data_IF_224003710009
#
_entry.id   IF_224003710009
#
_cell.length_a   1.000
_cell.length_b   1.000
_cell.length_c   1.000
_cell.angle_alpha   90.00
_cell.angle_beta   90.00
_cell.angle_gamma   90.00
#
_symmetry.space_group_name_H-M   'P 1'
#
loop_
_entity.id
_entity.type
_entity.pdbx_description
1 polymer ?
#
# COMPACT_ATOMS: atom_id res chain seq x y z
N UNK A 1 17.17 -19.86 -18.09
CA UNK A 1 15.97 -19.20 -17.64
C UNK A 1 15.46 -17.74 -16.80
N UNK A 2 16.85 -18.21 -15.55
CA UNK A 2 16.59 -16.97 -15.11
C UNK A 2 17.45 -15.37 -15.87
N UNK A 3 18.34 -15.83 -16.77
CA UNK A 3 19.34 -14.43 -17.37
C UNK A 3 18.53 -13.79 -17.70
N UNK A 4 16.91 -13.81 -18.98
CA UNK A 4 16.69 -13.30 -19.40
C UNK A 4 15.63 -12.67 -18.63
N UNK A 5 15.46 -12.83 -17.72
CA UNK A 5 14.38 -12.06 -16.67
C UNK A 5 15.26 -10.75 -16.36
N UNK A 6 16.08 -11.41 -15.37
CA UNK A 6 17.26 -10.55 -15.00
C UNK A 6 17.55 -9.08 -16.00
N UNK A 7 18.35 -9.52 -16.91
CA UNK A 7 19.33 -8.58 -17.76
C UNK A 7 18.26 -7.74 -18.65
N UNK A 8 16.73 -8.21 -19.02
CA UNK A 8 16.19 -7.69 -20.21
C UNK A 8 14.66 -7.34 -19.90
N UNK A 9 14.08 -7.99 -19.33
CA UNK A 9 12.78 -8.02 -18.88
C UNK A 9 12.26 -6.62 -17.27
N UNK A 10 13.38 -7.25 -16.32
CA UNK A 10 13.30 -6.32 -15.29
C UNK A 10 13.83 -4.82 -15.79
N UNK A 11 14.91 -4.54 -16.38
CA UNK A 11 15.48 -3.16 -17.10
C UNK A 11 14.50 -2.27 -17.64
N UNK A 12 13.65 -3.20 -18.76
CA UNK A 12 12.36 -2.46 -19.62
C UNK A 12 11.13 -2.56 -18.41
N UNK A 13 11.03 -2.74 -17.58
CA UNK A 13 10.12 -2.29 -16.96
C UNK A 13 10.32 -1.26 -15.20
N UNK A 14 11.83 -1.71 -15.21
CA UNK A 14 12.09 -0.27 -14.66
C UNK A 14 12.67 1.09 -15.19
N UNK A 15 12.82 0.98 -16.88
CA UNK A 15 12.70 2.08 -17.76
C UNK A 15 11.50 2.52 -17.70
N UNK A 16 10.23 1.39 -18.12
CA UNK A 16 8.99 2.13 -17.64
C UNK A 16 8.49 2.75 -17.15
N UNK A 17 8.84 2.58 -15.70
CA UNK A 17 8.90 3.13 -13.97
C UNK A 17 9.21 4.59 -14.51
N UNK A 18 10.46 4.29 -14.90
CA UNK A 18 11.30 6.14 -14.73
C UNK A 18 10.14 7.00 -15.65
N UNK A 19 9.81 6.20 -16.70
CA UNK A 19 9.21 7.02 -18.01
C UNK A 19 7.64 7.60 -17.43
N UNK A 20 6.64 6.62 -16.51
CA UNK A 20 5.76 6.74 -15.87
C UNK A 20 5.91 8.12 -14.88
N UNK A 21 7.07 7.83 -14.06
CA UNK A 21 7.23 8.82 -12.99
C UNK A 21 7.61 10.03 -13.71
N UNK A 22 8.22 10.27 -14.57
CA UNK A 22 8.86 11.34 -15.52
C UNK A 22 7.80 12.28 -16.17
N UNK A 23 6.18 11.47 -16.02
CA UNK A 23 5.04 12.14 -16.53
C UNK A 23 4.23 12.13 -15.36
N UNK A 24 4.19 11.94 -14.14
CA UNK A 24 3.87 12.31 -12.71
C UNK A 24 2.28 10.52 -13.37
N UNK A 25 2.84 9.63 -13.83
CA UNK A 25 1.76 8.81 -13.59
C UNK A 25 1.89 7.49 -12.91
N UNK A 26 1.83 8.13 -11.80
CA UNK A 26 2.21 7.28 -10.24
C UNK A 26 0.85 5.82 -10.43
N UNK A 27 0.12 6.00 -10.99
CA UNK A 27 -0.67 4.97 -11.18
C UNK A 27 -0.10 3.69 -12.29
N UNK A 28 0.47 4.01 -13.33
CA UNK A 28 1.11 3.08 -13.91
C UNK A 28 2.44 2.81 -13.28
N UNK A 29 2.92 3.16 -12.28
CA UNK A 29 3.76 3.18 -11.67
C UNK A 29 3.61 2.06 -11.14
N UNK A 30 2.60 2.04 -10.11
CA UNK A 30 1.93 0.94 -8.87
C UNK A 30 1.84 0.04 -9.68
N UNK A 31 1.34 -0.18 -11.27
CA UNK A 31 1.02 -1.35 -12.21
C UNK A 31 2.18 -2.04 -12.09
N UNK A 32 3.41 -1.24 -13.00
CA UNK A 32 4.66 -1.95 -12.56
C UNK A 32 4.95 -2.33 -11.64
N UNK A 33 5.09 -1.78 -10.49
CA UNK A 33 5.89 -2.41 -8.77
C UNK A 33 4.79 -3.62 -9.03
N UNK A 34 3.58 -3.56 -9.10
CA UNK A 34 2.75 -4.96 -9.27
C UNK A 34 3.39 -6.00 -10.07
N UNK A 35 3.81 -5.49 -11.45
CA UNK A 35 4.58 -6.54 -12.74
C UNK A 35 5.88 -7.15 -12.38
N UNK A 36 6.42 -6.58 -11.62
CA UNK A 36 7.59 -7.03 -11.03
C UNK A 36 7.81 -7.61 -9.84
N UNK A 37 6.72 -7.50 -8.89
CA UNK A 37 6.84 -8.63 -7.64
C UNK A 37 6.00 -9.90 -8.45
N UNK A 38 5.29 -9.54 -9.81
CA UNK A 38 4.58 -11.07 -9.90
C UNK A 38 5.43 -11.75 -10.81
N UNK A 39 6.77 -11.08 -11.72
CA UNK A 39 7.29 -11.75 -12.36
C UNK A 39 8.67 -12.29 -11.28
N UNK A 40 8.95 -11.72 -10.48
CA UNK A 40 9.64 -12.34 -9.57
C UNK A 40 9.08 -13.50 -8.77
N UNK A 41 7.83 -13.45 -8.18
CA UNK A 41 7.47 -14.76 -7.73
C UNK A 41 7.41 -16.11 -9.44
N UNK A 42 7.06 -15.45 -10.07
CA UNK A 42 7.08 -16.67 -11.26
C UNK A 42 8.92 -17.42 -11.09
N UNK A 43 9.41 -16.40 -10.86
CA UNK A 43 11.37 -16.37 -10.97
C UNK A 43 11.78 -16.73 -9.53
N UNK A 44 11.18 -17.08 -8.99
CA UNK A 44 11.50 -16.98 -7.24
C UNK A 44 12.65 -16.14 -7.07
N UNK A 45 12.36 -14.96 -7.80
CA UNK A 45 13.41 -13.61 -7.21
C UNK A 45 12.93 -12.83 -5.62
N UNK A 46 13.21 -13.20 -4.89
CA UNK A 46 13.14 -12.45 -3.36
C UNK A 46 12.97 -11.11 -3.54
N UNK A 47 14.38 -11.23 -4.14
CA UNK A 47 15.26 -8.90 -3.92
C UNK A 47 14.21 -8.36 -5.14
N UNK A 48 13.92 -8.84 -6.28
CA UNK A 48 13.00 -8.08 -6.86
C UNK A 48 11.92 -8.21 -6.65
N UNK A 49 11.03 -9.21 -5.62
CA UNK A 49 9.92 -8.43 -4.98
C UNK A 49 9.66 -7.54 -4.36
N UNK A 50 10.63 -7.45 -3.46
CA UNK A 50 11.39 -6.21 -2.04
C UNK A 50 11.16 -4.81 -3.37
N UNK A 51 12.02 -5.23 -4.16
CA UNK A 51 12.21 -3.93 -5.03
C UNK A 51 10.91 -3.76 -5.58
N UNK A 52 10.02 -4.59 -6.10
CA UNK A 52 8.86 -3.85 -6.70
C UNK A 52 7.79 -3.61 -5.69
N UNK A 53 7.74 -3.86 -4.72
CA UNK A 53 7.70 -3.43 -3.10
C UNK A 53 7.33 -2.00 -3.20
N UNK A 54 8.93 -1.99 -3.09
CA UNK A 54 9.24 -0.29 -2.90
C UNK A 54 8.69 0.40 -3.99
N UNK A 55 8.66 0.47 -4.88
CA UNK A 55 8.03 1.03 -6.09
C UNK A 55 6.96 1.19 -6.09
N UNK A 56 5.96 0.19 -5.93
CA UNK A 56 4.18 0.42 -5.73
C UNK A 56 4.54 1.19 -4.12
N UNK A 57 5.16 1.17 -3.67
CA UNK A 57 4.65 1.82 -2.09
C UNK A 57 4.31 3.29 -2.74
N UNK A 58 5.62 4.02 -2.95
CA UNK A 58 5.67 5.33 -3.03
C UNK A 58 5.03 5.44 -3.92
N UNK A 59 4.67 4.93 -5.15
CA UNK A 59 3.70 5.11 -6.19
C UNK A 59 1.65 5.43 -5.41
N UNK A 60 1.75 4.65 -4.40
CA UNK A 60 1.02 4.93 -4.07
C UNK A 60 0.35 5.75 -2.91
N UNK A 61 1.86 5.87 -2.41
CA UNK A 61 1.70 7.07 -1.68
C UNK A 61 1.75 8.63 -2.07
N UNK A 62 2.15 8.62 -3.82
CA UNK A 62 2.50 9.48 -4.40
C UNK A 62 1.00 9.65 -5.31
N UNK A 63 0.12 8.95 -5.21
CA UNK A 63 -1.25 8.85 -5.75
C UNK A 63 -2.49 9.52 -4.59
N UNK A 64 -1.89 9.35 -3.00
CA UNK A 64 -2.91 9.55 -2.53
C UNK A 64 -2.59 11.11 -2.08
N UNK A 65 -1.59 11.72 -2.68
CA UNK A 65 -0.77 13.12 -2.05
C UNK A 65 -1.20 13.36 -3.90
N UNK A 66 -1.24 13.36 -4.87
CA UNK A 66 -1.63 13.81 -6.26
C UNK A 66 -3.09 14.15 -5.98
N UNK A 67 -4.25 13.22 -5.07
CA UNK A 67 -5.54 13.51 -4.67
C UNK A 67 -5.98 14.50 -3.42
N UNK A 68 -4.91 15.17 -3.07
CA UNK A 68 -5.01 15.87 -2.10
C UNK A 68 -4.52 17.30 -2.10
N UNK A 69 -3.42 17.28 -2.86
CA UNK A 69 -2.78 18.55 -2.73
C UNK A 69 -2.61 19.17 -3.77
N UNK A 70 -1.27 20.70 -3.78
CA UNK A 70 -0.74 21.67 -5.02
C UNK A 70 -0.02 20.48 -5.73
N UNK A 71 0.17 20.33 -6.97
CA UNK A 71 0.89 19.84 -8.20
C UNK A 71 2.66 20.09 -8.03
N UNK A 72 2.79 21.41 -6.86
CA UNK A 72 4.32 21.74 -6.83
C UNK A 72 4.78 20.06 -5.77
N UNK A 73 3.64 19.82 -4.58
CA UNK A 73 4.38 18.75 -3.96
C UNK A 73 4.38 17.37 -4.13
N UNK A 74 4.54 17.72 -5.86
CA UNK A 74 4.85 15.66 -6.42
C UNK A 74 6.09 16.16 -6.62
N UNK A 75 6.95 17.16 -6.96
CA UNK A 75 8.36 17.77 -7.59
C UNK A 75 9.27 16.54 -6.60
N UNK A 76 9.12 16.84 -5.32
CA UNK A 76 9.95 16.25 -5.07
C UNK A 76 10.26 14.64 -4.92
N UNK A 77 8.53 14.12 -4.58
CA UNK A 77 8.64 12.58 -4.90
C UNK A 77 9.29 12.04 -6.21
N UNK A 78 9.06 12.65 -7.39
CA UNK A 78 9.13 12.53 -8.54
C UNK A 78 10.64 12.53 -8.63
N UNK A 79 11.51 13.71 -8.19
CA UNK A 79 12.97 13.51 -8.26
C UNK A 79 13.79 13.21 -7.61
N UNK A 80 12.93 12.15 -6.30
CA UNK A 80 13.48 11.40 -5.08
C UNK A 80 13.91 9.91 -5.75
N UNK A 81 12.06 9.33 -6.40
CA UNK A 81 11.91 8.47 -7.15
C UNK A 81 13.00 7.96 -8.12
N UNK A 82 12.90 9.10 -8.81
CA UNK A 82 14.32 9.11 -9.79
C UNK A 82 15.11 8.11 -9.40
N UNK A 83 15.44 9.39 -8.62
CA UNK A 83 17.42 9.12 -7.88
C UNK A 83 17.29 7.45 -7.32
N UNK A 84 16.39 7.13 -7.03
CA UNK A 84 16.21 5.71 -6.01
C UNK A 84 16.24 4.20 -7.30
N UNK A 85 15.34 4.45 -8.16
CA UNK A 85 15.47 4.43 -9.60
C UNK A 85 16.82 3.95 -10.04
N UNK A 86 17.41 4.70 -10.83
CA UNK A 86 18.35 5.45 -11.55
C UNK A 86 19.55 4.73 -10.53
N UNK A 87 19.94 5.29 -9.46
CA UNK A 87 21.71 6.03 -8.52
C UNK A 87 21.18 4.42 -7.69
N UNK A 88 20.28 3.69 -7.40
CA UNK A 88 20.00 2.72 -6.33
C UNK A 88 19.87 1.15 -6.96
N UNK A 89 18.38 1.15 -7.59
CA UNK A 89 18.04 0.09 -8.34
C UNK A 89 18.70 -0.53 -9.13
N UNK A 90 18.97 0.31 -10.55
CA UNK A 90 20.04 0.25 -11.80
C UNK A 90 21.52 -0.52 -10.90
N UNK A 91 22.36 0.44 -10.14
CA UNK A 91 23.50 -0.15 -9.81
C UNK A 91 23.15 -1.27 -9.25
N UNK A 92 22.50 -1.52 -8.21
CA UNK A 92 22.17 -3.33 -7.49
C UNK A 92 22.27 -4.50 -8.74
N UNK A 93 21.63 -3.45 -9.44
CA UNK A 93 21.54 -5.11 -11.07
C UNK A 93 22.83 -5.28 -11.33
N UNK A 94 23.98 -4.50 -11.61
CA UNK A 94 25.03 -4.25 -12.03
C UNK A 94 26.16 -5.18 -11.36
N UNK A 95 26.04 -5.28 -9.75
CA UNK A 95 26.49 -5.11 -8.65
C UNK A 95 26.96 -6.26 -7.86
N UNK A 96 25.69 -7.11 -7.87
CA UNK A 96 25.23 -8.03 -7.06
C UNK A 96 24.46 -7.52 -5.95
N UNK A 97 23.26 -7.98 -5.94
CA UNK A 97 22.04 -7.61 -5.29
C UNK A 97 22.26 -7.57 -4.05
N UNK A 98 22.27 -6.37 -2.93
CA UNK A 98 22.35 -6.09 -1.46
C UNK A 98 20.91 -5.18 -1.05
N UNK A 99 19.95 -6.52 -1.03
CA UNK A 99 18.83 -5.67 0.26
C UNK A 99 19.32 -4.76 1.27
N UNK A 100 20.32 -4.92 2.31
CA UNK A 100 20.24 -4.11 2.99
C UNK A 100 20.45 -2.50 2.40
N UNK A 101 21.40 -2.27 1.89
CA UNK A 101 21.78 -0.90 0.85
C UNK A 101 20.21 -0.51 0.41
N UNK A 102 19.66 -1.42 -0.24
CA UNK A 102 18.37 -0.94 -0.58
C UNK A 102 17.41 -0.64 0.21
N UNK A 103 17.12 -1.27 1.42
CA UNK A 103 16.33 -0.63 2.55
C UNK A 103 16.36 0.55 3.44
N UNK A 104 18.02 0.58 3.31
CA UNK A 104 18.84 1.99 3.53
C UNK A 104 18.31 2.93 2.13
N UNK A 105 18.22 2.71 1.14
CA UNK A 105 17.95 3.78 0.02
C UNK A 105 16.13 4.07 -0.19
N UNK A 106 15.84 3.24 0.11
CA UNK A 106 14.44 3.46 -0.07
C UNK A 106 13.49 3.86 1.47
N UNK A 107 14.30 4.56 2.71
CA UNK A 107 14.10 4.77 3.84
C UNK A 107 14.23 6.12 3.75
N UNK A 108 15.60 6.25 3.01
CA UNK A 108 16.28 7.84 2.76
C UNK A 108 15.07 8.54 1.61
N UNK A 109 14.65 7.74 0.43
CA UNK A 109 13.69 8.48 -0.24
C UNK A 109 12.59 8.77 0.14
N UNK A 110 12.17 7.62 1.33
CA UNK A 110 10.73 8.08 2.03
C UNK A 110 10.81 9.24 3.05
N UNK A 111 11.82 9.51 3.56
CA UNK A 111 12.77 10.53 4.75
C UNK A 111 12.30 11.68 3.86
N UNK A 112 13.51 11.69 2.57
CA UNK A 112 13.04 12.82 1.77
C UNK A 112 11.87 13.17 1.45
N UNK A 113 11.14 12.43 0.86
CA UNK A 113 10.07 13.21 0.57
C UNK A 113 8.38 13.25 2.06
N UNK A 114 9.26 12.99 2.79
CA UNK A 114 8.11 12.76 4.45
C UNK A 114 7.38 14.33 4.20
N UNK A 115 8.23 15.20 4.44
CA UNK A 115 7.59 16.54 4.02
C UNK A 115 6.97 17.39 2.66
N UNK A 116 6.90 16.62 1.88
CA UNK A 116 5.48 16.49 0.84
C UNK A 116 4.09 16.29 1.14
N UNK A 117 4.17 15.33 2.06
CA UNK A 117 2.43 15.00 2.98
C UNK A 117 2.06 15.97 4.26
N UNK A 118 2.92 16.57 4.01
CA UNK A 118 2.34 17.55 5.39
C UNK A 118 1.66 18.97 5.28
N UNK A 119 0.65 19.21 5.51
CA UNK A 119 0.36 20.83 5.31
C UNK A 119 1.54 21.75 5.38
N UNK A 120 1.22 23.06 4.94
CA UNK A 120 2.45 23.96 5.09
C UNK A 120 2.68 24.76 6.92
N UNK A 121 1.34 24.63 7.49
CA UNK A 121 1.97 24.76 8.63
C UNK A 121 2.31 23.83 9.80
N UNK A 122 2.18 22.52 9.26
CA UNK A 122 2.53 21.48 9.92
C UNK A 122 4.07 21.15 9.56
N UNK A 123 4.55 21.53 8.49
CA UNK A 123 5.98 21.41 8.29
C UNK A 123 6.87 22.06 9.15
N UNK A 124 6.24 23.78 9.02
CA UNK A 124 7.36 23.98 10.22
C UNK A 124 7.46 23.69 11.83
N UNK A 125 6.33 23.24 12.23
CA UNK A 125 5.88 22.75 13.55
C UNK A 125 6.16 21.54 13.95
N UNK A 126 6.28 20.41 13.31
CA UNK A 126 6.15 19.23 13.17
C UNK A 126 7.59 18.86 13.13
N UNK A 127 8.58 18.48 14.22
CA UNK A 127 9.58 17.64 13.78
C UNK A 127 10.06 16.60 13.79
N UNK A 128 11.36 16.10 13.00
CA UNK A 128 11.30 14.43 13.34
C UNK A 128 11.72 13.68 14.40
N UNK A 129 11.23 12.46 14.61
CA UNK A 129 11.31 12.17 15.77
C UNK A 129 10.90 10.28 15.52
N UNK A 130 11.94 9.57 15.25
CA UNK A 130 12.15 8.45 15.09
C UNK A 130 11.52 7.68 16.63
N UNK A 131 11.83 8.24 17.38
CA UNK A 131 11.86 7.36 18.63
C UNK A 131 10.77 7.40 19.48
N UNK A 132 9.95 8.39 18.73
CA UNK A 132 8.42 8.27 18.93
C UNK A 132 7.78 7.48 18.09
N UNK A 133 8.18 7.39 17.10
CA UNK A 133 7.21 6.46 16.00
C UNK A 133 7.74 5.21 16.23
N UNK A 134 8.99 4.66 16.69
CA UNK A 134 9.21 3.53 17.16
C UNK A 134 8.08 3.17 18.12
N UNK A 135 7.99 3.85 19.36
CA UNK A 135 7.08 3.27 20.67
C UNK A 135 5.61 3.36 20.18
N UNK A 136 5.46 4.47 19.67
CA UNK A 136 4.10 3.99 19.08
C UNK A 136 3.98 2.63 17.93
N UNK A 137 4.55 2.48 17.09
CA UNK A 137 4.51 1.33 16.37
C UNK A 137 4.32 -0.06 17.03
N UNK A 138 5.58 -0.38 18.36
CA UNK A 138 5.22 -0.95 18.90
C UNK A 138 4.14 -1.05 19.95
N UNK A 139 3.49 -0.05 20.54
CA UNK A 139 2.38 -0.34 21.13
C UNK A 139 1.28 -0.78 20.22
N UNK A 140 1.09 -0.33 18.33
CA UNK A 140 0.40 -0.38 17.72
C UNK A 140 -0.01 -1.85 18.20
N UNK A 141 1.56 -2.86 17.34
CA UNK A 141 1.94 -4.13 17.68
C UNK A 141 1.33 -4.54 18.84
N UNK A 142 1.55 -4.57 19.67
CA UNK A 142 0.84 -4.91 20.85
C UNK A 142 -0.18 -4.98 21.30
N UNK A 143 -1.09 -3.85 20.57
CA UNK A 143 -2.56 -3.90 20.22
C UNK A 143 -2.98 -5.38 19.37
N UNK A 144 -2.12 -5.38 18.57
CA UNK A 144 -2.63 -6.71 17.44
C UNK A 144 -2.32 -7.87 17.93
N UNK A 145 -1.29 -8.21 18.85
CA UNK A 145 -1.08 -9.12 19.83
C UNK A 145 -2.44 -9.68 20.52
N UNK A 146 -2.41 -8.38 21.50
CA UNK A 146 -3.60 -8.83 22.54
C UNK A 146 -4.82 -8.68 22.20
N UNK A 147 -5.12 -8.68 20.76
CA UNK A 147 -6.59 -8.43 20.22
C UNK A 147 -6.16 -9.55 19.13
N UNK A 148 -5.59 -10.39 19.04
CA UNK A 148 -5.40 -10.83 17.58
C UNK A 148 -6.80 -11.86 17.31
N UNK A 149 -7.92 -12.36 18.00
CA UNK A 149 -8.64 -13.38 18.21
C UNK A 149 -9.90 -12.20 17.34
N UNK A 150 -9.76 -10.95 17.56
CA UNK A 150 -10.84 -10.07 16.88
C UNK A 150 -10.81 -10.06 15.39
N UNK A 151 -9.38 -10.93 14.87
CA UNK A 151 -9.38 -10.74 13.50
C UNK A 151 -10.61 -12.06 12.90
N UNK A 152 -10.90 -12.70 14.14
CA UNK A 152 -12.23 -13.26 13.20
C UNK A 152 -13.18 -12.63 13.39
N UNK A 153 -13.64 -11.55 13.55
CA UNK A 153 -14.61 -10.87 13.28
C UNK A 153 -14.90 -10.35 11.21
N UNK A 154 -15.23 -10.92 10.66
CA UNK A 154 -15.32 -10.36 9.21
C UNK A 154 -15.42 -8.80 9.26
N UNK A 155 -16.44 -7.33 10.05
CA UNK A 155 -16.18 -6.61 9.98
C UNK A 155 -15.03 -5.97 10.48
N UNK A 156 -14.06 -6.96 11.03
CA UNK A 156 -12.77 -6.13 11.47
C UNK A 156 -12.09 -5.60 10.54
N UNK A 157 -11.48 -4.20 10.49
CA UNK A 157 -10.74 -3.66 9.73
C UNK A 157 -9.31 -3.17 10.64
N UNK A 158 -8.67 -4.34 11.46
CA UNK A 158 -7.30 -4.42 12.28
C UNK A 158 -5.89 -3.63 11.49
N UNK A 159 -6.01 -4.41 10.59
CA UNK A 159 -4.63 -4.36 9.57
C UNK A 159 -4.93 -2.19 9.11
N UNK A 160 -6.10 -2.52 8.79
CA UNK A 160 -6.40 -1.16 7.63
C UNK A 160 -6.05 0.22 9.19
N UNK A 161 -6.85 0.29 10.27
CA UNK A 161 -6.91 0.76 11.45
C UNK A 161 -5.81 1.05 11.37
N UNK A 162 -4.30 -0.14 12.05
CA UNK A 162 -3.28 -0.04 12.11
C UNK A 162 -1.91 0.70 11.49
N UNK A 163 -2.09 0.15 9.49
CA UNK A 163 -1.92 1.18 8.97
C UNK A 163 -2.14 2.62 8.80
N UNK A 164 -3.60 2.83 9.02
CA UNK A 164 -3.65 4.31 9.31
C UNK A 164 -3.12 4.91 10.06
N UNK A 165 -2.86 4.61 11.67
CA UNK A 165 -2.13 5.25 12.47
C UNK A 165 -0.69 5.44 11.90
N UNK A 166 -0.12 4.19 11.77
CA UNK A 166 1.31 3.58 11.51
C UNK A 166 1.58 4.97 10.22
N UNK A 167 1.31 4.93 9.18
CA UNK A 167 1.46 5.56 8.26
C UNK A 167 1.24 7.08 8.39
N UNK A 168 0.18 7.73 9.39
CA UNK A 168 0.27 9.17 9.90
C UNK A 168 1.33 9.62 10.98
N UNK A 169 1.40 8.35 11.38
CA UNK A 169 2.88 9.07 12.76
C UNK A 169 4.00 8.65 12.13
N UNK A 170 3.76 7.87 11.15
CA UNK A 170 5.50 7.57 9.95
C UNK A 170 5.51 9.44 9.17
N UNK A 171 4.37 9.65 8.60
CA UNK A 171 4.37 10.76 7.72
C UNK A 171 4.90 12.00 8.98
N UNK A 172 4.28 12.29 9.74
CA UNK A 172 4.69 13.04 10.74
C UNK A 172 5.77 13.33 10.93
N UNK A 173 5.80 11.99 11.96
CA UNK A 173 7.72 12.20 12.96
C UNK A 173 8.74 11.27 12.49
N UNK A 174 8.27 10.94 11.07
CA UNK A 174 9.44 10.13 10.43
C UNK A 174 9.67 8.78 10.82
N UNK A 175 10.53 8.30 10.07
CA UNK A 175 10.27 6.77 10.34
C UNK A 175 11.71 6.45 10.36
N UNK A 176 12.08 5.17 11.63
CA UNK A 176 13.83 4.10 11.09
C UNK A 176 13.13 3.21 10.25
N UNK A 177 14.88 2.50 9.73
CA UNK A 177 14.58 1.11 8.72
C UNK A 177 13.98 0.32 9.56
N UNK A 178 13.88 0.21 10.79
CA UNK A 178 12.98 -1.17 11.77
C UNK A 178 11.33 -0.63 11.15
N UNK A 179 11.29 0.46 11.35
CA UNK A 179 9.67 0.91 11.51
C UNK A 179 9.15 0.78 10.38
N UNK A 180 10.42 1.04 8.75
CA UNK A 180 9.94 0.61 7.69
C UNK A 180 9.52 -1.11 7.65
N UNK A 181 10.79 -1.91 7.71
CA UNK A 181 10.05 -3.08 7.94
C UNK A 181 8.85 -3.30 8.54
N UNK A 182 8.92 -3.16 9.80
CA UNK A 182 7.35 -3.27 10.32
C UNK A 182 6.14 -2.74 9.25
N UNK A 183 6.14 -1.68 8.60
CA UNK A 183 5.25 -1.14 7.80
C UNK A 183 5.07 -2.20 6.32
N UNK A 184 5.99 -2.38 5.96
CA UNK A 184 5.99 -3.72 5.07
C UNK A 184 5.27 -4.79 5.13
N UNK A 185 5.65 -5.29 6.55
CA UNK A 185 4.81 -6.66 7.07
C UNK A 185 3.38 -6.27 7.26
N UNK A 186 3.28 -5.40 7.79
CA UNK A 186 1.54 -5.11 8.40
C UNK A 186 1.01 -5.05 6.69
N UNK A 187 1.65 -3.65 5.77
CA UNK A 187 1.02 -3.73 4.42
C UNK A 187 1.00 -5.27 4.07
N UNK A 188 1.66 -6.13 3.90
CA UNK A 188 1.43 -7.11 2.78
C UNK A 188 0.64 -8.20 3.77
N UNK A 189 0.62 -8.15 5.20
CA UNK A 189 -0.71 -9.19 6.22
C UNK A 189 -1.72 -8.01 5.37
N UNK A 190 -2.25 -7.38 5.73
CA UNK A 190 -3.52 -6.55 5.41
C UNK A 190 -4.23 -6.92 3.78
N UNK A 191 -3.21 -7.10 3.02
CA UNK A 191 -3.20 -7.25 1.13
C UNK A 191 -3.60 -9.44 1.61
N UNK A 192 -2.59 -9.80 2.19
CA UNK A 192 -3.48 -11.64 2.02
C UNK A 192 -4.77 -11.42 3.04
N UNK A 193 -5.03 -10.67 3.85
CA UNK A 193 -6.02 -10.69 4.94
C UNK A 193 -7.34 -10.27 4.17
N UNK A 194 -7.04 -9.33 3.24
CA UNK A 194 -7.84 -8.73 2.21
C UNK A 194 -8.32 -9.95 1.31
N UNK A 195 -7.64 -11.05 1.05
CA UNK A 195 -8.35 -12.01 -0.01
C UNK A 195 -9.17 -13.13 0.29
N UNK A 196 -8.61 -13.01 1.77
CA UNK A 196 -9.26 -14.25 3.01
C UNK A 196 -10.86 -13.35 3.11
N UNK A 197 -11.41 -12.05 3.32
CA UNK A 197 -12.47 -11.35 3.42
C UNK A 197 -13.32 -11.33 1.98
N UNK A 198 -12.75 -11.21 1.02
CA UNK A 198 -13.51 -11.37 0.00
C UNK A 198 -13.40 -12.97 -0.65
N UNK A 199 -13.15 -13.82 -0.71
CA UNK A 199 -13.07 -15.46 -1.01
C UNK A 199 -13.80 -16.08 -0.30
N UNK A 200 -14.13 -15.63 0.72
CA UNK A 200 -15.00 -16.54 1.64
C UNK A 200 -16.52 -16.49 1.45
N UNK A 201 -16.97 -17.74 2.24
CA UNK A 201 -18.68 -18.07 1.28
C UNK A 201 -19.55 -17.89 2.69
N UNK A 202 -19.30 -17.84 3.38
CA UNK A 202 -19.83 -17.55 4.73
C UNK A 202 -19.26 -17.28 6.34
N UNK A 203 -19.69 -16.81 7.55
CA UNK A 203 -18.97 -16.66 8.76
C UNK A 203 -18.00 -17.87 9.09
N UNK A 204 -17.87 -19.16 8.97
CA UNK A 204 -17.77 -20.35 9.32
C UNK A 204 -16.10 -20.52 8.73
N UNK A 205 -16.43 -20.36 6.92
CA UNK A 205 -15.66 -20.26 6.47
C UNK A 205 -14.34 -19.14 6.54
N UNK A 206 -14.90 -18.08 6.70
CA UNK A 206 -13.86 -16.91 7.32
C UNK A 206 -13.49 -17.25 8.68
N UNK A 207 -14.12 -17.70 9.51
CA UNK A 207 -13.36 -17.74 10.92
C UNK A 207 -11.95 -19.25 10.77
N UNK A 208 -12.57 -19.88 9.80
CA UNK A 208 -11.40 -20.94 9.85
C UNK A 208 -10.36 -20.83 8.86
N UNK A 209 -10.54 -19.74 8.15
CA UNK A 209 -9.16 -19.50 6.82
C UNK A 209 -8.56 -18.02 7.69
N UNK A 210 -9.07 -17.41 8.72
CA UNK A 210 -8.66 -16.63 9.46
C UNK A 210 -7.88 -17.53 10.64
N UNK A 211 -8.15 -18.58 10.97
CA UNK A 211 -7.06 -19.19 12.00
C UNK A 211 -6.18 -20.16 11.27
N UNK A 212 -6.40 -21.02 9.97
CA UNK A 212 -5.58 -21.71 9.36
C UNK A 212 -4.53 -20.90 8.11
N UNK A 213 -5.00 -19.12 7.66
CA UNK A 213 -4.13 -18.58 6.93
C UNK A 213 -3.27 -17.38 7.34
N UNK A 214 -3.91 -16.56 8.84
CA UNK A 214 -3.86 -15.41 8.90
C UNK A 214 -3.37 -15.09 9.92
N UNK A 215 -3.63 -16.19 11.18
CA UNK A 215 -3.52 -16.20 12.36
C UNK A 215 -2.06 -17.07 12.66
N UNK A 216 -1.50 -18.12 11.77
CA UNK A 216 -0.28 -18.28 11.98
C UNK A 216 1.11 -17.51 11.03
N UNK A 217 0.34 -16.56 10.44
CA UNK A 217 1.49 -15.76 9.95
C UNK A 217 1.50 -14.51 10.67
N UNK A 218 0.33 -13.85 11.70
CA UNK A 218 0.06 -12.72 12.90
C UNK A 218 1.50 -13.07 13.94
N UNK A 219 1.74 -14.85 14.30
CA UNK A 219 2.08 -15.41 15.06
C UNK A 219 3.88 -14.70 14.75
N UNK A 220 3.70 -15.60 13.25
CA UNK A 220 4.85 -15.24 12.82
C UNK A 220 5.72 -14.09 12.60
N UNK A 221 4.93 -13.07 12.70
CA UNK A 221 5.59 -11.28 12.81
C UNK A 221 5.75 -10.96 13.96
N UNK A 222 5.45 -11.67 15.13
CA UNK A 222 5.64 -11.49 16.25
C UNK A 222 7.36 -11.36 16.74
N UNK A 223 7.65 -12.72 16.22
CA UNK A 223 9.12 -13.71 16.71
C UNK A 223 9.95 -12.01 15.61
N UNK A 224 9.67 -11.48 14.45
CA UNK A 224 10.31 -10.68 13.67
C UNK A 224 10.30 -9.25 13.75
N UNK A 225 9.21 -8.57 14.76
CA UNK A 225 8.65 -7.47 14.85
C UNK A 225 9.16 -7.35 16.00
N UNK A 226 9.16 -7.58 17.11
CA UNK A 226 9.17 -7.06 18.74
C UNK A 226 10.51 -7.48 18.91
N UNK A 227 11.15 -8.46 18.40
CA UNK A 227 12.55 -8.32 18.94
C UNK A 227 13.31 -7.39 18.94
N UNK A 228 14.55 -7.03 19.90
CA UNK A 228 15.07 -6.10 19.76
C UNK A 228 16.34 -6.02 18.77
N UNK A 229 16.66 -7.08 18.71
CA UNK A 229 17.52 -7.12 17.55
C UNK A 229 16.99 -7.62 16.14
N UNK A 230 16.12 -6.71 15.41
CA UNK A 230 15.46 -7.48 14.23
C UNK A 230 16.40 -7.77 13.11
N UNK A 231 16.80 -8.79 12.90
CA UNK A 231 17.00 -9.71 11.91
C UNK A 231 16.49 -9.42 10.38
N UNK A 232 17.29 -8.72 9.99
CA UNK A 232 17.08 -8.31 8.17
C UNK A 232 16.64 -8.76 7.25
N UNK A 233 17.51 -10.61 7.36
CA UNK A 233 16.97 -11.59 6.52
C UNK A 233 15.83 -12.39 6.85
N UNK A 234 15.50 -12.65 8.37
CA UNK A 234 14.41 -12.69 8.67
C UNK A 234 12.65 -12.31 8.25
N UNK A 235 13.47 -10.50 8.33
CA UNK A 235 12.21 -9.82 7.40
C UNK A 235 11.85 -10.16 6.25
N UNK A 236 12.96 -10.26 5.07
CA UNK A 236 12.98 -10.21 3.89
C UNK A 236 12.08 -11.43 3.55
N UNK A 237 12.60 -12.46 4.37
CA UNK A 237 12.31 -13.83 4.21
C UNK A 237 10.64 -14.33 4.36
N UNK A 238 9.87 -13.35 5.19
CA UNK A 238 8.72 -13.53 5.81
C UNK A 238 8.20 -12.29 5.17
N UNK A 239 8.82 -11.19 4.49
CA UNK A 239 7.83 -10.10 3.60
C UNK A 239 7.69 -10.85 2.22
N UNK A 240 8.84 -11.55 1.83
CA UNK A 240 8.68 -12.48 0.36
C UNK A 240 7.54 -13.82 0.77
N UNK A 241 7.43 -14.21 1.47
CA UNK A 241 6.62 -15.29 1.94
C UNK A 241 4.94 -14.66 1.66
N UNK A 242 5.12 -13.33 2.28
CA UNK A 242 3.54 -12.42 2.36
C UNK A 242 3.63 -12.16 0.81
N UNK A 243 4.77 -11.63 0.24
CA UNK A 243 3.97 -11.42 -1.16
C UNK A 243 3.73 -12.75 -1.89
N UNK A 244 4.52 -13.29 -1.93
CA UNK A 244 4.29 -15.27 -2.74
C UNK A 244 3.03 -15.10 -2.43
N UNK A 245 2.08 -15.47 -1.01
CA UNK A 245 1.02 -15.74 -1.00
C UNK A 245 -0.22 -14.96 -1.52
N UNK A 246 -0.32 -13.53 -1.57
CA UNK A 246 -0.55 -12.21 -2.30
C UNK A 246 -0.77 -12.66 -3.82
N UNK A 247 0.93 -13.00 -4.36
CA UNK A 247 0.72 -12.98 -5.79
C UNK A 247 0.20 -13.89 -6.41
N UNK A 248 -0.07 -15.34 -5.54
CA UNK A 248 -0.53 -16.81 -5.71
C UNK A 248 -2.15 -16.60 -5.97
N UNK A 249 -2.86 -15.56 -4.49
CA UNK A 249 -3.83 -15.58 -4.41
C UNK A 249 -4.28 -14.58 -5.76
N UNK A 250 -3.78 -13.38 -6.29
CA UNK A 250 -3.47 -12.44 -6.90
C UNK A 250 -3.96 -13.79 -8.72
N UNK A 251 -3.79 -14.27 -8.74
CA UNK A 251 -3.18 -15.54 -9.86
C UNK A 251 -4.96 -16.67 -9.75
N UNK A 252 -4.82 -16.70 -8.56
CA UNK A 252 -6.19 -17.57 -8.36
C UNK A 252 -7.58 -16.94 -8.28
N UNK A 253 -7.65 -15.85 -8.37
CA UNK A 253 -8.63 -15.30 -7.82
C UNK A 253 -8.94 -13.74 -8.47
N UNK A 254 -7.98 -12.95 -9.35
CA UNK A 254 -7.57 -11.83 -9.84
C UNK A 254 -7.51 -10.58 -8.97
N UNK A 255 -7.94 -9.49 -9.38
CA UNK A 255 -8.32 -8.55 -8.67
C UNK A 255 -9.86 -8.92 -8.13
N UNK A 256 -9.90 -9.02 -6.71
CA UNK A 256 -11.22 -9.14 -6.16
C UNK A 256 -11.57 -7.90 -6.22
N UNK A 257 -12.52 -7.61 -6.70
CA UNK A 257 -13.87 -6.81 -7.27
C UNK A 257 -14.61 -6.61 -5.81
N UNK A 258 -14.20 -5.40 -4.66
CA UNK A 258 -15.17 -5.51 -3.99
C UNK A 258 -16.78 -5.57 -4.27
N UNK A 259 -17.17 -6.42 -3.46
CA UNK A 259 -18.92 -6.77 -3.34
C UNK A 259 -19.08 -5.37 -2.52
N UNK A 260 -20.14 -4.46 -3.37
CA UNK A 260 -20.47 -3.51 -2.97
C UNK A 260 -20.48 -2.42 -3.13
N UNK A 261 -19.99 -1.77 -4.71
CA UNK A 261 -20.85 -1.04 -5.39
C UNK A 261 -21.45 -1.49 -6.53
N UNK A 262 -22.61 -1.45 -7.15
CA UNK A 262 -23.85 -1.57 -8.14
C UNK A 262 -22.62 -0.90 -9.11
N UNK A 263 -21.84 -1.50 -9.96
CA UNK A 263 -22.14 -0.41 -11.08
C UNK A 263 -23.47 -0.41 -11.17
N UNK A 264 -24.15 0.64 -11.51
CA UNK A 264 -24.80 1.42 -12.36
C UNK A 264 -23.86 1.83 -13.45
N UNK A 265 -23.95 0.36 -14.02
CA UNK A 265 -24.08 1.27 -15.61
C UNK A 265 -25.00 2.46 -15.30
N UNK A 266 -24.27 3.80 -15.59
CA UNK A 266 -24.95 5.37 -16.10
C UNK A 266 -25.14 4.55 -17.50
N UNK A 267 -26.43 4.15 -17.70
CA UNK A 267 -27.13 4.23 -19.20
C UNK A 267 -27.32 5.38 -18.99
N UNK A 268 -26.34 5.93 -20.21
CA UNK A 268 -26.75 6.97 -21.13
C UNK A 268 -27.28 8.35 -19.72
N UNK A 269 -26.87 9.14 -19.96
CA UNK A 269 -27.40 10.69 -19.99
C UNK A 269 -28.88 11.03 -19.79
N UNK A 270 -29.23 11.36 -18.36
CA UNK A 270 -30.32 12.15 -17.79
C UNK A 270 -30.59 12.72 -19.00
N UNK A 271 -31.08 13.27 -19.91
CA UNK A 271 -31.24 14.30 -20.93
C UNK A 271 -31.93 15.35 -19.64
N UNK A 272 -31.16 16.04 -20.09
CA UNK A 272 -31.92 17.69 -19.61
C UNK A 272 -32.62 18.15 -19.21
N UNK A 273 -33.96 17.66 -20.01
CA UNK A 273 -35.14 17.85 -19.97
C UNK A 273 -35.81 16.89 -18.50
N UNK A 274 -35.53 16.17 -18.26
CA UNK A 274 -35.75 15.01 -16.70
C UNK A 274 -35.61 15.55 -15.56
N UNK A 275 -34.45 16.32 -15.46
CA UNK A 275 -34.06 16.55 -14.47
C UNK A 275 -34.63 18.25 -14.07
N UNK A 276 -35.25 18.76 -14.94
CA UNK A 276 -35.74 20.01 -15.28
C UNK A 276 -37.23 19.72 -14.22
N UNK A 277 -38.27 18.61 -15.12
CA UNK A 277 -39.15 18.59 -14.65
C UNK A 277 -39.63 18.16 -13.29
N UNK A 278 -38.52 16.84 -12.94
CA UNK A 278 -38.39 16.65 -11.49
C UNK A 278 -38.56 17.65 -10.47
N UNK A 279 -37.47 18.90 -10.93
CA UNK A 279 -37.48 20.03 -10.37
C UNK A 279 -38.28 20.69 -9.96
N UNK A 280 -38.95 21.31 -10.97
CA UNK A 280 -40.37 21.69 -10.83
C UNK A 280 -41.39 20.71 -10.53
N UNK A 281 -41.87 19.66 -10.46
CA UNK A 281 -42.49 18.86 -9.97
C UNK A 281 -42.11 19.40 -8.25
N UNK A 282 -41.08 18.82 -7.88
CA UNK A 282 -40.86 18.96 -6.71
C UNK A 282 -40.90 19.96 -5.73
N UNK A 283 -41.29 21.72 -6.53
CA UNK A 283 -40.72 22.38 -6.46
C UNK A 283 -42.64 23.02 -5.92
N UNK A 284 -43.22 22.39 -6.96
CA UNK A 284 -44.72 22.54 -7.06
C UNK A 284 -45.23 21.98 -6.07
N UNK A 285 -44.79 20.59 -5.46
CA UNK A 285 -45.37 19.58 -4.49
C UNK A 285 -44.91 20.32 -3.07
N UNK A 286 -43.96 21.42 -2.99
CA UNK A 286 -43.60 22.00 -1.57
C UNK A 286 -44.38 23.50 -1.85
N UNK A 287 -44.95 23.77 -2.73
CA UNK A 287 -45.66 24.81 -2.61
C UNK A 287 -47.28 24.73 -2.50
N UNK A 288 -47.39 23.36 -2.62
CA UNK A 288 -49.27 23.41 -2.07
C UNK A 288 -49.13 22.75 -0.88
N UNK A 289 -47.72 21.95 -0.05
CA UNK A 289 -47.46 21.86 0.99
C UNK A 289 -47.77 23.29 2.08
N UNK A 290 -47.02 24.21 1.66
CA UNK A 290 -46.63 25.62 1.86
C UNK A 290 -48.22 26.84 2.06
N UNK A 291 -49.10 26.15 0.65
CA UNK A 291 -50.00 27.43 0.11
C UNK A 291 -51.09 26.96 1.17
N UNK A 292 -51.25 25.31 1.23
CA UNK A 292 -52.07 25.03 1.73
C UNK A 292 -52.40 25.10 2.98
N UNK A 293 -53.25 26.58 3.36
CA UNK A 293 -54.95 27.01 4.29
C UNK A 293 -55.59 26.25 3.96
#
# INVERSE_FOLDING_TARGET
MSDDYDKVALKQDLNLFLNSIDSNDFRTGNIIGNRIMSNAYLFEKQNYAIMGYFLKQICIDALSLKNRSDPDSLSPITSALKTFVKDKIFIQLDTQENLHELWKDYNNTVTKTRNSFLPPKEKELYKVNPQFTNKAFKKIISLLLENRDSLKYPTNNFFKGMLNEMNRIGKIYGTSIKDQHVLAIITMLDRVDEYVGLTVIDYEDFESRIEKEILPLVNSFEEVAINKNLDENLVNKFLWKLISIWRFNFIKFMEVKRAGVPQIQVQEEIKKPVKKQLVEEIAKSLEDEIGGK
#
